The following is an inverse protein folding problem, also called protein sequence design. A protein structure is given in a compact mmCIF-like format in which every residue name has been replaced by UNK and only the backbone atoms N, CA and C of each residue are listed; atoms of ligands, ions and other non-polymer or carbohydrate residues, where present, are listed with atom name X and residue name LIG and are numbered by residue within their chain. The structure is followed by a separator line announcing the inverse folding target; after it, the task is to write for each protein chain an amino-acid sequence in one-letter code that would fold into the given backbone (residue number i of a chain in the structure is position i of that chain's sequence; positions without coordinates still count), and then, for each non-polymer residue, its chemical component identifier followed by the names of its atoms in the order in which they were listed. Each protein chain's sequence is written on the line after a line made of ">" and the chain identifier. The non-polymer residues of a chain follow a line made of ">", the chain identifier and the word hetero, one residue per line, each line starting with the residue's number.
data_IF_719830530350
#
_entry.id   IF_719830530350
#
_cell.length_a   1.000
_cell.length_b   1.000
_cell.length_c   1.000
_cell.angle_alpha   90.00
_cell.angle_beta   90.00
_cell.angle_gamma   90.00
#
_symmetry.space_group_name_H-M   'P 1'
#
loop_
_entity.id
_entity.type
_entity.pdbx_description
1 polymer ?
#
# COMPACT_ATOMS: atom_id res chain seq x y z
N UNK A 1 -8.17 14.40 8.79
CA UNK A 1 -7.28 13.67 9.80
C UNK A 1 -7.53 12.38 10.08
N UNK A 2 -8.56 12.32 10.39
CA UNK A 2 -8.60 10.57 11.21
C UNK A 2 -8.47 9.37 10.24
N UNK A 3 -8.87 9.67 8.88
CA UNK A 3 -8.50 8.34 7.73
C UNK A 3 -6.97 8.35 7.49
N UNK A 4 -5.99 9.38 7.56
CA UNK A 4 -5.08 9.38 7.51
C UNK A 4 -4.01 9.15 8.52
N UNK A 5 -4.74 9.75 9.32
CA UNK A 5 -3.67 9.99 10.50
C UNK A 5 -4.41 9.30 12.09
N UNK A 6 -5.31 8.24 12.12
CA UNK A 6 -6.29 8.10 12.90
C UNK A 6 -5.58 7.91 14.64
N UNK A 7 -4.22 7.28 14.72
CA UNK A 7 -3.06 7.56 15.85
C UNK A 7 -3.41 9.11 16.82
N UNK A 8 -2.51 9.61 15.36
CA UNK A 8 -2.92 11.35 16.17
C UNK A 8 -4.12 11.95 16.49
N UNK A 9 -4.97 11.45 15.79
CA UNK A 9 -6.32 12.05 16.00
C UNK A 9 -6.92 11.46 17.04
N UNK A 10 -6.81 10.01 17.54
CA UNK A 10 -6.99 9.53 18.82
C UNK A 10 -6.29 10.25 19.96
N UNK A 11 -5.00 10.55 19.72
CA UNK A 11 -4.53 11.25 20.99
C UNK A 11 -4.80 12.54 21.43
N UNK A 12 -5.30 13.39 20.18
CA UNK A 12 -6.03 14.46 20.44
C UNK A 12 -7.29 14.57 21.02
N UNK A 13 -8.21 13.83 20.56
CA UNK A 13 -9.49 13.31 20.83
C UNK A 13 -9.56 12.76 22.51
N UNK A 14 -8.65 12.08 22.79
CA UNK A 14 -8.58 11.34 24.48
C UNK A 14 -7.74 12.34 25.24
N UNK A 15 -6.80 13.53 24.71
CA UNK A 15 -6.28 14.19 25.35
C UNK A 15 -6.54 15.42 25.79
N UNK A 16 -7.17 16.34 24.64
CA UNK A 16 -7.43 17.59 24.49
C UNK A 16 -6.22 18.36 23.50
N UNK A 17 -5.73 17.18 23.64
CA UNK A 17 -4.05 17.98 22.53
C UNK A 17 -3.42 16.60 22.33
N UNK A 18 -2.60 17.09 21.11
CA UNK A 18 -1.27 15.34 21.01
C UNK A 18 -0.47 15.08 21.81
N UNK A 19 -0.37 15.97 23.08
CA UNK A 19 0.64 16.53 24.23
C UNK A 19 0.09 15.07 25.54
N UNK A 20 -0.84 15.35 25.50
CA UNK A 20 -2.13 15.68 26.71
C UNK A 20 -2.67 14.17 26.41
N UNK A 21 -2.78 13.52 24.60
CA UNK A 21 -3.35 11.96 24.51
C UNK A 21 -1.70 11.33 24.76
N UNK A 22 -0.68 11.87 24.50
CA UNK A 22 0.57 11.11 24.51
C UNK A 22 0.45 10.57 26.26
N UNK A 23 0.39 11.33 27.33
CA UNK A 23 0.71 11.09 28.17
C UNK A 23 -0.70 10.33 28.91
N UNK A 24 -1.45 10.35 28.46
CA UNK A 24 -2.91 9.48 28.65
C UNK A 24 -2.56 7.92 28.04
N UNK A 25 -2.16 8.21 27.31
CA UNK A 25 -1.78 6.77 26.38
C UNK A 25 -0.29 5.80 26.89
N UNK A 26 0.57 7.03 27.75
CA UNK A 26 1.57 6.07 28.04
C UNK A 26 1.00 5.13 29.89
N UNK A 27 0.28 6.14 30.88
CA UNK A 27 -0.33 5.57 31.58
C UNK A 27 -1.50 4.74 31.43
N UNK A 28 -1.95 4.47 30.27
CA UNK A 28 -2.90 3.67 29.88
C UNK A 28 -2.37 2.16 29.31
N UNK A 29 -0.69 2.35 28.89
CA UNK A 29 -0.40 1.31 28.93
C UNK A 29 0.57 0.28 29.27
N UNK A 30 0.77 1.96 30.75
CA UNK A 30 1.52 0.99 32.22
C UNK A 30 0.44 -0.18 32.69
N UNK A 31 -0.74 0.61 33.00
CA UNK A 31 -1.85 -0.30 33.52
C UNK A 31 -2.41 -1.66 32.61
N UNK A 32 -1.53 -1.45 31.06
CA UNK A 32 -2.49 -2.54 30.55
C UNK A 32 -1.02 -3.01 29.43
N UNK A 33 -0.33 -3.90 29.87
CA UNK A 33 0.88 -4.54 29.40
C UNK A 33 0.39 -5.32 27.77
N UNK A 34 1.13 -5.14 26.73
CA UNK A 34 1.12 -5.59 25.97
C UNK A 34 1.25 -7.05 26.10
N UNK A 35 0.80 -8.10 25.91
CA UNK A 35 0.78 -9.65 25.56
C UNK A 35 2.18 -10.08 25.06
N UNK A 36 2.98 -10.54 25.79
CA UNK A 36 4.40 -11.04 25.57
C UNK A 36 4.61 -11.37 23.91
N UNK A 37 5.57 -11.05 23.31
CA UNK A 37 5.96 -11.04 21.87
C UNK A 37 6.16 -13.01 22.03
N UNK A 38 6.19 -13.30 20.32
CA UNK A 38 6.32 -14.80 20.38
C UNK A 38 7.66 -15.24 20.44
N UNK A 39 8.35 -15.79 20.84
CA UNK A 39 9.62 -15.81 21.22
C UNK A 39 10.82 -16.06 19.69
N UNK A 40 9.72 -16.73 19.24
CA UNK A 40 10.63 -17.29 17.15
C UNK A 40 10.97 -16.09 16.64
N UNK A 41 9.97 -15.20 17.26
CA UNK A 41 10.37 -14.02 16.22
C UNK A 41 11.32 -12.98 16.50
N UNK A 42 12.49 -12.74 16.07
CA UNK A 42 13.59 -12.00 15.82
C UNK A 42 13.17 -10.72 16.84
N UNK A 43 14.16 -10.59 17.75
CA UNK A 43 13.60 -9.28 18.14
C UNK A 43 14.53 -7.92 17.62
N UNK A 44 13.61 -7.33 17.16
CA UNK A 44 14.20 -5.65 16.08
C UNK A 44 14.87 -5.29 17.24
N UNK A 45 16.05 -4.46 16.27
CA UNK A 45 17.00 -3.54 17.04
C UNK A 45 16.84 -2.12 16.76
N UNK A 46 16.07 -1.59 17.84
CA UNK A 46 15.41 -0.15 17.70
C UNK A 46 13.71 -0.30 16.45
N UNK A 47 13.94 1.18 15.96
CA UNK A 47 12.86 1.49 15.28
C UNK A 47 13.50 0.89 13.57
N UNK A 48 13.67 -0.10 13.49
CA UNK A 48 14.19 -0.90 12.28
C UNK A 48 12.53 -1.13 11.61
N UNK A 49 12.95 -0.51 10.19
CA UNK A 49 12.29 -0.58 8.53
C UNK A 49 12.68 -2.29 8.75
N UNK A 50 12.02 -3.55 8.40
CA UNK A 50 12.10 -4.66 7.67
C UNK A 50 11.18 -4.76 6.52
N UNK A 51 12.54 -5.89 5.29
CA UNK A 51 11.96 -6.38 4.73
C UNK A 51 12.72 -7.73 4.52
N UNK A 52 11.96 -8.70 3.33
CA UNK A 52 12.91 -9.87 3.54
C UNK A 52 14.06 -10.27 2.81
N UNK A 53 14.95 -11.28 3.17
CA UNK A 53 16.13 -11.56 2.68
C UNK A 53 16.48 -11.47 0.57
N UNK A 54 15.09 -11.85 0.42
CA UNK A 54 14.98 -11.86 -1.52
C UNK A 54 13.94 -10.64 -1.82
N UNK A 55 13.67 -10.15 -0.63
CA UNK A 55 12.42 -8.45 -1.08
C UNK A 55 11.39 -8.76 -0.75
N UNK A 56 10.60 -8.05 -0.72
CA UNK A 56 9.07 -7.87 -0.57
C UNK A 56 8.15 -9.23 -1.59
N UNK A 57 8.50 -9.44 -2.37
CA UNK A 57 7.96 -10.42 -3.01
C UNK A 57 7.88 -12.09 -2.19
N UNK A 58 8.72 -12.14 -1.73
CA UNK A 58 8.95 -13.69 -0.33
C UNK A 58 7.30 -13.64 0.32
N UNK A 59 7.27 -12.54 0.57
CA UNK A 59 5.74 -12.77 1.42
C UNK A 59 4.66 -12.90 0.54
N UNK A 60 3.85 -12.44 -0.35
CA UNK A 60 2.77 -13.11 -1.08
C UNK A 60 3.61 -14.18 -1.99
N UNK A 61 4.30 -14.44 -2.47
CA UNK A 61 5.46 -16.10 -2.75
C UNK A 61 4.66 -17.15 -1.92
N UNK A 62 5.49 -16.82 -0.75
CA UNK A 62 4.93 -17.73 0.38
C UNK A 62 3.60 -17.54 0.52
N UNK A 63 2.62 -17.03 0.76
CA UNK A 63 1.24 -17.42 0.61
C UNK A 63 0.75 -17.79 -0.46
N UNK A 64 1.32 -17.72 -1.50
CA UNK A 64 0.46 -18.21 -2.85
C UNK A 64 0.81 -19.77 -2.41
N UNK A 65 2.05 -20.27 -2.07
CA UNK A 65 2.58 -21.85 -2.17
C UNK A 65 1.80 -22.38 -0.94
N UNK A 66 1.55 -21.31 0.22
CA UNK A 66 0.57 -22.21 1.17
C UNK A 66 -1.03 -22.54 1.17
N UNK A 67 -1.22 -21.63 0.08
CA UNK A 67 -2.86 -21.84 -0.25
C UNK A 67 -3.21 -22.58 -1.62
N UNK A 68 -1.79 -22.93 -2.46
CA UNK A 68 -1.74 -23.91 -3.27
C UNK A 68 -2.41 -23.62 -4.89
N UNK A 69 -3.71 -24.40 -5.06
CA UNK A 69 -4.80 -24.37 -5.93
C UNK A 69 -5.65 -23.40 -5.86
N UNK A 70 -5.89 -22.82 -4.07
CA UNK A 70 -7.11 -22.11 -3.81
C UNK A 70 -6.89 -20.48 -4.48
N UNK A 71 -5.74 -20.54 -5.04
CA UNK A 71 -5.14 -19.48 -5.71
C UNK A 71 -4.97 -19.66 -7.39
N UNK A 72 -6.22 -18.35 -7.85
CA UNK A 72 -6.40 -18.58 -9.54
C UNK A 72 -5.92 -17.15 -9.86
N UNK A 73 -4.64 -17.69 -10.60
CA UNK A 73 -3.81 -16.24 -11.06
C UNK A 73 -4.33 -16.29 -12.79
N UNK A 74 -4.49 -15.30 -13.76
CA UNK A 74 -5.65 -15.11 -14.34
C UNK A 74 -6.83 -15.10 -14.48
N UNK A 75 -7.64 -15.12 -13.69
CA UNK A 75 -8.84 -15.45 -13.61
C UNK A 75 -9.34 -13.74 -13.07
N UNK A 76 -10.03 -13.68 -13.95
CA UNK A 76 -10.90 -11.70 -13.82
C UNK A 76 -12.04 -12.11 -13.51
N UNK A 77 -12.69 -11.76 -11.89
CA UNK A 77 -13.70 -11.35 -12.23
C UNK A 77 -14.63 -10.39 -12.87
N UNK A 78 -16.07 -10.97 -13.87
CA UNK A 78 -16.82 -10.10 -14.93
C UNK A 78 -18.03 -10.19 -14.39
N UNK A 79 -18.77 -10.90 -13.52
CA UNK A 79 -20.01 -10.26 -12.90
C UNK A 79 -20.44 -11.07 -11.63
N UNK A 80 -20.79 -10.47 -11.06
CA UNK A 80 -21.97 -11.06 -9.28
C UNK A 80 -23.07 -11.28 -9.75
N UNK A 81 -23.65 -12.25 -9.23
CA UNK A 81 -25.16 -12.43 -9.49
C UNK A 81 -25.73 -13.19 -8.08
N UNK A 82 -26.85 -12.60 -7.29
CA UNK A 82 -27.34 -13.14 -6.15
C UNK A 82 -27.95 -14.25 -6.62
N UNK A 83 -27.95 -15.26 -5.90
CA UNK A 83 -28.32 -16.14 -6.02
C UNK A 83 -29.60 -16.36 -5.03
N UNK A 84 -30.78 -16.77 -5.65
CA UNK A 84 -32.34 -17.02 -5.09
C UNK A 84 -31.82 -18.22 -4.05
N UNK A 85 -31.02 -19.17 -3.74
CA UNK A 85 -30.77 -20.12 -2.87
C UNK A 85 -29.83 -19.80 -1.61
N UNK A 86 -29.53 -18.10 -1.87
CA UNK A 86 -28.93 -17.25 -0.66
C UNK A 86 -27.16 -17.22 -1.47
N UNK A 87 -26.56 -16.09 -1.23
CA UNK A 87 -25.49 -15.88 -1.56
C UNK A 87 -25.15 -15.44 -3.30
N UNK A 88 -24.35 -16.08 -3.73
CA UNK A 88 -23.73 -15.08 -5.16
C UNK A 88 -23.18 -16.66 -6.17
N UNK A 89 -23.40 -15.88 -7.08
CA UNK A 89 -22.68 -16.81 -8.49
C UNK A 89 -21.78 -15.67 -9.24
N UNK A 90 -20.69 -16.21 -8.88
CA UNK A 90 -19.06 -14.86 -9.32
C UNK A 90 -18.69 -16.05 -10.93
N UNK A 91 -19.08 -14.87 -11.93
CA UNK A 91 -18.37 -15.33 -13.54
C UNK A 91 -17.27 -14.79 -13.19
N UNK A 92 -15.86 -15.61 -13.69
CA UNK A 92 -14.48 -15.35 -14.31
C UNK A 92 -14.39 -15.51 -15.67
N UNK A 93 -13.70 -14.92 -16.26
CA UNK A 93 -13.00 -14.87 -17.69
C UNK A 93 -11.57 -15.20 -16.61
N UNK A 94 -11.41 -17.06 -17.48
CA UNK A 94 -9.93 -17.69 -17.69
C UNK A 94 -9.48 -17.82 -18.86
N UNK A 95 -8.32 -18.41 -18.57
CA UNK A 95 -7.16 -18.51 -19.80
C UNK A 95 -8.13 -20.26 -20.50
N UNK A 96 -8.94 -20.85 -19.80
CA UNK A 96 -9.60 -22.00 -20.21
C UNK A 96 -11.29 -21.70 -20.77
N UNK A 97 -11.48 -20.47 -20.47
CA UNK A 97 -12.69 -19.49 -20.89
C UNK A 97 -13.30 -19.26 -19.86
N UNK A 98 -14.81 -19.27 -19.84
CA UNK A 98 -15.94 -18.40 -18.60
C UNK A 98 -15.99 -19.78 -17.60
N UNK A 99 -16.02 -19.40 -16.25
CA UNK A 99 -16.23 -20.28 -15.53
C UNK A 99 -16.74 -19.27 -14.25
N UNK A 100 -17.87 -20.29 -13.55
CA UNK A 100 -18.45 -19.59 -12.70
C UNK A 100 -18.80 -20.57 -11.24
N UNK A 101 -18.53 -19.77 -10.52
CA UNK A 101 -18.14 -20.37 -8.74
C UNK A 101 -19.56 -19.76 -8.02
N UNK A 102 -19.87 -20.13 -7.17
CA UNK A 102 -20.69 -20.30 -5.98
C UNK A 102 -20.05 -19.71 -4.80
N UNK A 103 -20.54 -18.79 -4.05
CA UNK A 103 -19.78 -18.14 -2.63
C UNK A 103 -21.16 -17.45 -2.18
N UNK A 104 -20.64 -17.74 -0.91
CA UNK A 104 -21.67 -17.44 0.68
C UNK A 104 -21.66 -15.85 0.72
N UNK A 105 -19.86 -15.75 0.62
CA UNK A 105 -19.38 -14.29 0.93
C UNK A 105 -18.69 -13.79 -0.30
N UNK A 106 -18.13 -12.59 -0.04
CA UNK A 106 -17.81 -12.18 -1.49
C UNK A 106 -16.42 -11.10 -0.62
N UNK A 107 -15.31 -11.30 -0.57
CA UNK A 107 -14.34 -9.95 -0.18
C UNK A 107 -13.92 -9.07 -1.07
N UNK A 108 -14.03 -8.14 -1.29
CA UNK A 108 -13.26 -7.56 -2.72
C UNK A 108 -12.06 -6.61 -1.94
N UNK A 109 -10.80 -7.14 -2.87
CA UNK A 109 -9.87 -6.23 -2.56
C UNK A 109 -9.61 -5.96 -3.36
N UNK A 110 -9.86 -5.53 -4.46
CA UNK A 110 -9.22 -5.13 -5.60
C UNK A 110 -9.41 -3.41 -6.02
N UNK A 111 -8.32 -2.28 -6.34
CA UNK A 111 -8.56 -0.84 -5.74
C UNK A 111 -10.04 -0.61 -5.97
N UNK A 112 -10.26 0.19 -5.10
CA UNK A 112 -11.80 0.77 -5.26
C UNK A 112 -12.43 1.15 -6.85
N UNK A 113 -11.47 1.71 -7.86
CA UNK A 113 -12.34 1.94 -9.05
C UNK A 113 -12.60 0.67 -9.95
N UNK A 114 -11.96 -0.33 -9.49
CA UNK A 114 -12.60 -1.74 -10.08
C UNK A 114 -13.39 -2.43 -9.56
N UNK A 115 -13.71 -2.05 -8.36
CA UNK A 115 -14.70 -2.44 -7.25
C UNK A 115 -15.80 -1.52 -8.05
N UNK A 116 -16.11 -0.79 -8.17
CA UNK A 116 -16.98 0.50 -8.36
C UNK A 116 -17.55 0.35 -9.81
N UNK A 117 -16.55 -0.34 -11.01
CA UNK A 117 -17.32 -0.83 -12.28
C UNK A 117 -18.02 -2.38 -12.12
N UNK A 118 -17.37 -3.28 -10.87
CA UNK A 118 -17.80 -4.36 -11.13
C UNK A 118 -19.53 -4.30 -10.15
N UNK A 119 -19.33 -2.93 -9.11
CA UNK A 119 -20.47 -2.90 -8.63
C UNK A 119 -21.60 -2.25 -9.19
N UNK A 120 -21.39 -1.71 -10.02
CA UNK A 120 -21.86 -0.62 -10.59
C UNK A 120 -24.27 -1.06 -11.10
N UNK A 121 -23.56 -2.53 -11.83
CA UNK A 121 -25.57 -2.86 -11.71
C UNK A 121 -25.51 -3.56 -10.83
N UNK A 122 -24.78 -3.34 -9.57
CA UNK A 122 -25.84 -3.61 -7.92
C UNK A 122 -26.08 -2.40 -7.43
N UNK A 123 -25.61 -2.15 -7.49
CA UNK A 123 -25.85 -0.38 -6.81
C UNK A 123 -24.81 0.89 -7.12
N UNK A 124 -25.68 1.41 -8.04
CA UNK A 124 -25.52 2.98 -8.43
C UNK A 124 -24.49 3.95 -7.40
N UNK A 125 -25.18 4.05 -6.47
CA UNK A 125 -25.08 4.65 -5.68
C UNK A 125 -23.70 4.39 -4.80
N UNK A 126 -23.11 2.74 -4.23
CA UNK A 126 -21.87 2.14 -3.78
C UNK A 126 -20.93 2.53 -5.20
N UNK A 127 -21.18 2.57 -6.32
CA UNK A 127 -20.40 2.42 -7.80
C UNK A 127 -19.61 3.66 -7.61
N UNK A 128 -20.64 5.17 -7.50
CA UNK A 128 -19.99 5.89 -7.36
C UNK A 128 -19.17 6.84 -6.32
N UNK A 129 -19.49 6.37 -5.12
CA UNK A 129 -18.45 6.45 -3.66
C UNK A 129 -17.14 5.89 -4.10
N UNK A 130 -17.28 4.58 -4.27
CA UNK A 130 -16.01 3.74 -5.03
C UNK A 130 -15.28 4.96 -5.87
N UNK A 131 -16.05 4.71 -7.24
CA UNK A 131 -15.20 5.74 -7.86
C UNK A 131 -14.52 7.13 -7.54
N UNK A 132 -15.06 7.56 -6.64
CA UNK A 132 -14.81 9.51 -5.96
C UNK A 132 -13.27 9.01 -5.47
N UNK A 133 -12.61 7.84 -4.87
CA UNK A 133 -11.29 7.94 -4.28
C UNK A 133 -10.18 8.12 -5.70
N UNK A 134 -9.70 9.18 -5.30
CA UNK A 134 -8.27 9.43 -5.99
C UNK A 134 -7.29 8.90 -5.90
N UNK A 135 -7.08 8.28 -7.31
CA UNK A 135 -5.31 7.76 -6.95
C UNK A 135 -4.65 8.47 -8.14
N UNK A 136 -3.47 8.73 -7.85
CA UNK A 136 -2.39 9.98 -8.35
C UNK A 136 -1.58 8.92 -8.84
N UNK A 137 -0.73 9.39 -10.12
CA UNK A 137 0.59 8.48 -10.22
C UNK A 137 2.13 8.41 -9.95
N UNK A 138 2.13 7.21 -9.93
CA UNK A 138 3.79 7.69 -9.30
C UNK A 138 4.73 6.49 -9.86
N UNK A 139 5.79 6.72 -9.86
CA UNK A 139 7.12 5.96 -10.58
C UNK A 139 8.20 5.66 -9.67
N UNK A 140 8.42 4.21 -9.91
CA UNK A 140 9.64 4.35 -8.59
C UNK A 140 10.60 3.82 -9.87
N UNK A 141 11.79 4.91 -9.45
CA UNK A 141 12.76 4.80 -10.40
C UNK A 141 14.04 3.94 -9.59
N UNK A 142 14.33 2.92 -10.24
CA UNK A 142 15.67 2.29 -9.40
C UNK A 142 16.93 2.01 -9.85
N UNK A 143 18.15 3.33 -9.40
CA UNK A 143 19.01 3.42 -9.96
C UNK A 143 19.87 3.21 -9.45
N UNK A 144 21.55 2.79 -10.09
CA UNK A 144 22.86 2.55 -9.02
C UNK A 144 23.85 3.88 -9.11
N UNK A 145 24.37 4.09 -8.53
CA UNK A 145 25.61 4.92 -8.89
C UNK A 145 27.23 4.01 -8.09
N UNK A 146 28.24 4.43 -8.93
CA UNK A 146 29.65 3.97 -7.93
C UNK A 146 29.50 4.83 -6.56
N UNK A 147 29.96 4.40 -5.40
CA UNK A 147 30.21 4.69 -4.35
C UNK A 147 30.56 6.07 -4.29
N UNK A 148 31.79 6.42 -5.31
CA UNK A 148 32.89 7.54 -5.24
C UNK A 148 31.66 8.51 -6.43
N UNK A 149 30.88 8.59 -6.60
CA UNK A 149 29.86 9.51 -6.90
C UNK A 149 28.60 10.12 -6.12
N UNK A 150 28.52 9.74 -5.22
CA UNK A 150 28.32 10.44 -3.91
C UNK A 150 29.13 11.71 -3.58
N UNK A 151 28.48 12.47 -2.86
CA UNK A 151 29.05 13.72 -2.62
C UNK A 151 29.97 13.51 -0.76
N UNK A 152 31.06 14.12 -0.62
CA UNK A 152 31.63 13.55 -0.22
C UNK A 152 31.13 14.21 1.05
N UNK A 153 30.65 15.12 1.34
CA UNK A 153 29.86 15.77 2.79
C UNK A 153 28.88 15.48 2.98
N UNK A 154 28.05 13.93 2.11
CA UNK A 154 26.95 13.44 2.45
C UNK A 154 27.21 12.08 2.91
N UNK A 155 28.48 11.88 3.45
CA UNK A 155 28.94 10.64 3.80
C UNK A 155 29.27 10.56 4.96
N UNK A 156 28.85 9.73 5.73
CA UNK A 156 29.28 9.48 7.10
C UNK A 156 30.35 8.34 7.50
N UNK A 157 31.54 8.69 7.95
CA UNK A 157 32.75 7.31 7.96
C UNK A 157 32.82 6.71 6.29
N UNK A 158 32.86 7.60 5.50
CA UNK A 158 33.26 7.05 4.40
C UNK A 158 31.48 6.23 3.43
N UNK A 159 30.63 6.15 4.27
CA UNK A 159 29.46 5.41 3.80
C UNK A 159 28.06 6.24 3.93
N UNK A 160 27.13 6.24 2.80
CA UNK A 160 25.99 6.76 2.43
C UNK A 160 25.30 6.04 3.83
N UNK A 161 24.81 6.86 4.83
CA UNK A 161 24.21 6.17 6.08
C UNK A 161 22.79 6.98 5.75
N UNK A 162 21.81 5.90 6.41
CA UNK A 162 20.64 6.51 6.87
C UNK A 162 19.18 5.95 5.62
N UNK A 163 17.66 6.34 6.21
CA UNK A 163 17.15 5.71 5.70
C UNK A 163 16.52 5.94 4.28
N UNK A 164 17.14 7.57 3.78
CA UNK A 164 16.65 8.22 2.88
C UNK A 164 16.47 9.91 2.49
N UNK A 165 15.74 10.32 1.87
CA UNK A 165 15.61 11.81 2.07
C UNK A 165 13.95 11.55 1.64
N UNK A 166 13.24 12.87 2.00
CA UNK A 166 12.43 13.38 1.73
C UNK A 166 12.61 14.41 0.98
N UNK A 167 11.66 14.98 0.07
CA UNK A 167 11.86 15.88 -0.84
C UNK A 167 10.94 17.39 -0.75
N UNK A 168 10.67 18.09 -0.14
CA UNK A 168 9.76 19.00 0.04
C UNK A 168 9.96 19.97 -1.06
N UNK A 169 8.64 20.26 -1.54
CA UNK A 169 8.50 20.88 -3.07
C UNK A 169 8.66 22.22 -2.72
N UNK A 170 9.02 22.76 -1.93
CA UNK A 170 10.07 24.21 -1.73
C UNK A 170 11.46 23.75 -2.37
N UNK A 171 11.46 22.34 -2.45
CA UNK A 171 13.16 22.24 -3.10
C UNK A 171 13.36 22.32 -4.22
N UNK A 172 12.34 22.44 -5.27
CA UNK A 172 12.03 23.05 -6.86
C UNK A 172 12.72 21.27 -7.44
N UNK A 173 12.28 20.08 -7.01
CA UNK A 173 12.64 18.70 -7.76
C UNK A 173 11.33 18.36 -8.12
N UNK A 174 11.20 16.77 -8.53
CA UNK A 174 10.18 16.32 -9.27
C UNK A 174 10.15 15.40 -8.33
N UNK A 175 11.02 14.53 -8.18
CA UNK A 175 11.09 13.47 -7.13
C UNK A 175 11.00 13.73 -5.99
N UNK A 176 9.90 12.68 -5.18
CA UNK A 176 9.49 13.34 -3.72
C UNK A 176 9.98 12.42 -2.49
N UNK A 177 10.89 11.72 -3.11
CA UNK A 177 12.01 11.01 -1.83
C UNK A 177 12.84 10.34 -2.48
N UNK A 178 14.16 9.23 -1.79
CA UNK A 178 14.97 8.74 -2.62
C UNK A 178 15.05 7.67 -1.42
N UNK A 179 15.29 6.23 -1.12
CA UNK A 179 15.43 5.37 -0.33
C UNK A 179 16.77 4.83 -0.61
N UNK A 180 17.44 4.48 0.30
CA UNK A 180 19.18 4.22 0.44
C UNK A 180 19.05 2.71 0.51
N UNK A 181 18.62 1.99 -0.35
CA UNK A 181 18.10 0.72 -0.73
C UNK A 181 19.47 -0.28 0.14
N UNK A 182 20.74 -0.19 -0.53
CA UNK A 182 21.66 -0.40 -0.22
C UNK A 182 22.47 0.13 1.12
N UNK A 183 21.98 1.12 1.83
CA UNK A 183 22.60 1.04 3.40
C UNK A 183 21.34 0.23 4.17
N UNK A 184 20.03 0.30 4.03
CA UNK A 184 19.13 -0.25 4.71
C UNK A 184 19.23 -2.09 4.48
N UNK A 185 19.62 -2.64 3.24
CA UNK A 185 19.61 -3.66 2.97
C UNK A 185 20.57 -4.41 2.68
N UNK A 186 21.78 -4.79 3.45
CA UNK A 186 22.84 -5.40 2.91
C UNK A 186 22.59 -6.33 2.04
N UNK A 187 23.22 -6.40 1.11
CA UNK A 187 23.62 -7.41 -0.09
C UNK A 187 22.36 -7.17 -1.20
N UNK A 188 22.25 -5.72 -1.03
CA UNK A 188 20.93 -5.20 -2.17
C UNK A 188 21.90 -4.63 -3.77
N UNK A 189 23.17 -4.26 -3.51
CA UNK A 189 23.90 -3.88 -4.15
C UNK A 189 25.04 -4.55 -4.27
N UNK A 190 26.11 -4.45 -5.61
CA UNK A 190 27.72 -4.99 -5.22
C UNK A 190 28.23 -4.07 -4.74
N UNK A 191 29.64 -5.31 -4.16
CA UNK A 191 30.27 -3.62 -3.57
C UNK A 191 31.03 -2.52 -4.45
N UNK A 192 31.12 -1.63 -3.74
CA UNK A 192 31.46 -0.30 -4.25
C UNK A 192 30.31 0.57 -5.08
N UNK A 193 29.33 -0.41 -5.26
CA UNK A 193 28.42 0.38 -5.75
C UNK A 193 26.77 0.88 -4.37
N UNK A 194 25.68 1.49 -4.75
CA UNK A 194 24.90 2.44 -3.80
C UNK A 194 23.65 2.16 -4.60
N UNK A 195 22.50 1.41 -4.29
CA UNK A 195 20.98 1.63 -4.84
C UNK A 195 20.22 1.98 -4.13
N UNK A 196 19.60 3.06 -5.18
CA UNK A 196 19.02 4.27 -4.73
C UNK A 196 17.17 3.53 -5.20
N UNK A 197 16.57 3.55 -4.32
CA UNK A 197 14.98 3.61 -5.20
C UNK A 197 14.09 5.13 -4.87
N UNK A 198 13.62 6.18 -6.01
CA UNK A 198 13.62 7.19 -6.20
C UNK A 198 12.13 6.88 -6.37
N UNK A 199 11.26 7.96 -6.07
CA UNK A 199 9.28 7.99 -6.44
C UNK A 199 9.39 9.52 -6.68
N UNK A 200 8.62 9.34 -7.80
CA UNK A 200 8.04 11.04 -8.76
C UNK A 200 7.07 10.58 -9.21
N UNK A 201 6.25 11.34 -9.48
CA UNK A 201 5.00 11.99 -9.59
C UNK A 201 4.14 12.37 -8.24
N UNK A 202 3.06 11.55 -7.92
CA UNK A 202 2.19 11.93 -7.27
C UNK A 202 0.69 12.66 -7.09
N UNK A 203 0.13 13.24 -6.91
CA UNK A 203 -0.95 14.24 -6.93
C UNK A 203 -0.47 15.72 -7.07
N UNK A 204 0.98 15.57 -6.98
CA UNK A 204 1.46 17.37 -7.58
C UNK A 204 2.14 17.04 -9.03
N UNK A 205 2.76 15.98 -9.27
CA UNK A 205 2.75 16.13 -10.64
C UNK A 205 2.17 14.69 -11.29
N UNK A 206 1.18 14.56 -11.85
CA UNK A 206 0.20 13.88 -12.76
C UNK A 206 1.00 13.40 -13.79
N UNK A 207 1.53 14.56 -14.25
CA UNK A 207 1.98 14.14 -15.73
C UNK A 207 3.02 13.19 -16.37
N UNK A 208 3.84 12.79 -15.10
CA UNK A 208 4.42 11.99 -14.89
C UNK A 208 3.85 10.21 -15.68
N UNK A 209 2.55 10.24 -16.09
CA UNK A 209 2.27 8.98 -17.12
C UNK A 209 2.23 9.43 -18.18
N UNK A 210 2.60 10.84 -19.09
CA UNK A 210 3.00 11.09 -20.05
C UNK A 210 4.80 10.68 -20.64
N UNK A 211 5.64 10.75 -19.59
CA UNK A 211 6.99 10.66 -19.86
C UNK A 211 7.33 9.00 -19.97
N UNK A 212 8.54 9.38 -20.69
CA UNK A 212 9.13 7.97 -21.16
C UNK A 212 9.86 7.56 -19.84
N UNK A 213 10.44 6.06 -20.11
CA UNK A 213 11.33 5.86 -18.65
C UNK A 213 12.61 6.32 -18.96
N UNK A 214 13.06 6.96 -19.72
CA UNK A 214 14.10 7.53 -19.87
C UNK A 214 14.39 8.83 -19.33
N UNK A 215 12.81 9.59 -19.72
CA UNK A 215 12.92 10.94 -19.09
C UNK A 215 12.77 10.61 -17.45
N UNK A 216 11.71 10.02 -17.24
CA UNK A 216 12.09 9.67 -15.58
C UNK A 216 12.92 9.66 -14.97
N UNK A 217 14.03 8.39 -15.44
CA UNK A 217 15.48 8.09 -14.98
C UNK A 217 16.11 9.61 -14.71
N UNK A 218 16.27 10.69 -16.33
CA UNK A 218 16.98 12.10 -16.56
C UNK A 218 16.68 12.50 -15.05
N UNK A 219 15.29 13.01 -14.82
CA UNK A 219 14.70 13.55 -13.75
C UNK A 219 14.43 13.51 -12.75
N UNK A 220 15.04 11.81 -12.50
CA UNK A 220 15.25 11.34 -11.19
C UNK A 220 17.11 11.89 -10.59
N UNK A 221 17.92 11.87 -11.91
CA UNK A 221 19.29 11.58 -12.46
C UNK A 221 19.75 13.29 -11.83
N UNK A 222 18.68 14.12 -12.48
CA UNK A 222 19.05 15.43 -12.47
C UNK A 222 18.59 16.14 -10.79
N UNK A 223 17.90 15.66 -10.46
CA UNK A 223 17.16 16.29 -8.74
C UNK A 223 18.47 15.11 -7.88
N UNK A 224 18.51 14.45 -7.85
CA UNK A 224 19.78 13.37 -7.28
C UNK A 224 21.42 14.28 -7.51
N UNK A 225 21.38 14.89 -8.58
CA UNK A 225 22.71 16.04 -8.63
C UNK A 225 22.62 17.05 -8.05
N UNK A 226 21.63 17.23 -7.29
CA UNK A 226 21.47 18.98 -6.83
C UNK A 226 21.60 18.93 -5.15
N UNK A 227 21.57 17.13 -4.98
CA UNK A 227 21.61 16.99 -3.54
C UNK A 227 22.41 16.11 -3.10
N UNK A 228 22.60 15.03 -3.94
CA UNK A 228 23.51 13.49 -3.15
C UNK A 228 24.74 13.19 -3.63
N UNK A 229 24.30 13.41 -5.36
CA UNK A 229 25.40 12.86 -6.25
C UNK A 229 26.35 14.23 -7.07
N UNK A 230 27.54 13.55 -7.20
CA UNK A 230 28.41 14.76 -7.98
C UNK A 230 27.82 15.15 -8.99
N UNK A 231 28.17 16.93 -9.15
CA UNK A 231 27.29 16.87 -10.34
C UNK A 231 28.62 16.26 -11.75
N UNK A 232 29.48 15.94 -11.58
CA UNK A 232 30.11 15.39 -12.97
C UNK A 232 30.34 14.47 -12.67
N UNK A 233 30.00 13.25 -11.92
CA UNK A 233 29.60 11.83 -11.66
C UNK A 233 28.95 11.57 -13.23
N UNK A 234 29.55 10.01 -13.43
CA UNK A 234 28.92 9.33 -14.95
C UNK A 234 27.60 9.00 -14.43
N UNK A 235 26.58 8.53 -15.80
CA UNK A 235 25.09 8.46 -15.18
C UNK A 235 25.26 7.32 -14.49
N UNK A 236 23.75 6.76 -14.20
CA UNK A 236 23.35 5.69 -13.10
C UNK A 236 23.07 4.58 -13.95
N UNK A 237 23.49 3.25 -13.67
CA UNK A 237 23.15 2.01 -14.07
C UNK A 237 21.61 2.36 -13.71
N UNK A 238 20.77 1.99 -14.48
CA UNK A 238 19.49 1.70 -14.59
C UNK A 238 18.89 0.60 -14.05
N UNK A 239 18.47 0.20 -13.21
CA UNK A 239 18.31 -0.96 -12.62
C UNK A 239 17.01 -1.28 -13.24
N UNK A 240 15.49 -0.21 -12.83
CA UNK A 240 14.40 -0.92 -13.30
C UNK A 240 13.60 0.86 -13.09
N UNK A 241 12.43 0.58 -13.99
CA UNK A 241 11.46 1.65 -14.19
C UNK A 241 10.37 1.09 -13.53
N UNK A 242 9.10 1.57 -12.75
CA UNK A 242 8.45 1.12 -13.07
C UNK A 242 7.16 2.48 -12.63
N UNK A 243 6.00 2.50 -13.90
CA UNK A 243 5.23 3.59 -13.46
C UNK A 243 3.77 3.06 -13.28
N UNK A 244 2.91 3.33 -12.02
CA UNK A 244 1.69 3.07 -11.83
C UNK A 244 0.67 4.52 -12.06
N UNK A 245 0.24 4.18 -13.03
CA UNK A 245 -0.83 5.49 -13.08
C UNK A 245 -2.08 5.72 -12.00
N UNK A 246 -2.48 4.57 -11.67
CA UNK A 246 -3.19 4.66 -10.26
C UNK A 246 -2.40 3.91 -8.58
N UNK A 247 -1.45 4.51 -8.08
CA UNK A 247 -0.45 4.11 -7.41
C UNK A 247 -0.96 4.08 -5.53
N UNK A 248 -1.28 4.97 -5.47
CA UNK A 248 -2.05 5.10 -3.99
C UNK A 248 -3.25 5.45 -3.45
N UNK A 249 -4.10 5.19 -2.86
CA UNK A 249 -5.12 6.08 -2.52
C UNK A 249 -4.95 7.17 -1.94
N UNK A 250 -5.89 8.36 -2.15
CA UNK A 250 -5.53 9.37 -1.25
C UNK A 250 -6.70 9.41 -0.05
N UNK A 251 -6.57 9.76 1.05
CA UNK A 251 -7.46 9.56 2.26
C UNK A 251 -7.51 11.15 2.30
N UNK A 252 -8.42 11.78 1.14
CA UNK A 252 -8.87 13.35 1.30
C UNK A 252 -10.40 13.33 2.52
N UNK A 253 -10.19 14.58 2.85
CA UNK A 253 -11.37 15.13 3.12
C UNK A 253 -12.97 14.53 3.16
N UNK A 254 -13.60 13.54 4.21
CA UNK A 254 -14.62 12.52 4.09
C UNK A 254 -14.41 11.54 3.62
N UNK A 255 -12.99 10.92 2.91
CA UNK A 255 -12.89 9.73 3.01
C UNK A 255 -13.71 8.81 3.70
N UNK A 256 -13.72 8.32 4.49
CA UNK A 256 -14.78 7.90 5.69
C UNK A 256 -15.98 7.91 5.35
N UNK A 257 -16.24 8.97 5.28
CA UNK A 257 -17.70 9.36 4.83
C UNK A 257 -18.07 8.37 3.53
N UNK A 258 -17.60 8.91 2.57
CA UNK A 258 -17.83 8.09 1.45
C UNK A 258 -17.64 6.61 0.91
N UNK A 259 -16.65 6.39 1.95
CA UNK A 259 -16.40 4.63 2.65
C UNK A 259 -17.73 4.31 3.30
N UNK A 260 -17.94 4.99 4.04
CA UNK A 260 -19.48 4.93 4.64
C UNK A 260 -21.08 4.81 3.60
N UNK A 261 -20.86 5.79 3.16
CA UNK A 261 -21.65 5.85 2.11
C UNK A 261 -22.10 4.48 1.34
N UNK A 262 -20.47 3.95 0.59
CA UNK A 262 -20.47 2.42 0.16
C UNK A 262 -20.93 1.72 0.84
N UNK A 263 -20.64 1.19 2.03
CA UNK A 263 -21.20 0.20 2.73
C UNK A 263 -22.10 0.03 2.38
N UNK A 264 -22.94 1.09 3.48
CA UNK A 264 -24.47 1.81 3.30
C UNK A 264 -25.19 1.07 2.17
N UNK A 265 -24.70 1.84 0.94
CA UNK A 265 -25.59 1.61 -0.29
C UNK A 265 -25.85 -0.15 -0.70
N UNK A 266 -24.41 -0.56 -0.25
CA UNK A 266 -24.49 -1.94 -0.91
C UNK A 266 -25.43 -3.05 0.19
N UNK A 267 -25.36 -2.60 1.33
CA UNK A 267 -26.46 -3.10 2.46
C UNK A 267 -27.88 -2.74 1.87
N UNK A 268 -28.56 -1.86 1.70
CA UNK A 268 -29.66 -1.27 1.57
C UNK A 268 -29.79 -1.80 -0.15
N UNK A 269 -29.04 -2.09 -1.22
CA UNK A 269 -29.56 -3.09 -2.27
C UNK A 269 -29.37 -4.54 -2.20
N UNK A 270 -29.22 -5.21 -0.44
CA UNK A 270 -29.25 -6.50 -0.28
C UNK A 270 -28.04 -7.18 -0.33
N UNK A 271 -26.70 -6.37 -0.68
CA UNK A 271 -25.61 -7.01 -0.65
C UNK A 271 -24.77 -7.95 0.08
N UNK A 272 -25.76 -8.30 1.13
CA UNK A 272 -25.84 -8.88 2.20
C UNK A 272 -24.27 -10.33 2.50
N UNK A 273 -22.90 -10.20 3.04
CA UNK A 273 -21.89 -11.22 2.86
C UNK A 273 -20.82 -10.15 1.77
N UNK A 274 -21.28 -9.14 0.73
CA UNK A 274 -20.22 -8.64 0.30
C UNK A 274 -19.63 -7.15 1.53
N UNK A 275 -18.29 -7.86 1.45
CA UNK A 275 -16.98 -7.16 2.12
C UNK A 275 -16.35 -6.57 1.10
N UNK A 276 -16.03 -5.04 1.51
CA UNK A 276 -15.16 -4.29 1.17
C UNK A 276 -13.73 -4.32 1.65
N UNK A 277 -12.57 -4.55 0.94
CA UNK A 277 -11.10 -4.59 2.03
C UNK A 277 -9.95 -3.99 0.57
N UNK A 278 -9.12 -4.21 1.08
CA UNK A 278 -7.59 -3.39 0.48
C UNK A 278 -7.43 -2.46 1.16
N UNK A 279 -6.69 -1.52 0.63
CA UNK A 279 -5.65 -0.66 0.84
C UNK A 279 -6.78 0.60 1.47
N UNK A 280 -7.85 1.21 0.41
CA UNK A 280 -8.16 1.80 0.79
C UNK A 280 -9.56 1.64 1.56
N UNK A 281 -9.73 0.92 2.35
CA UNK A 281 -10.80 0.49 3.18
C UNK A 281 -9.83 0.47 4.46
N UNK A 282 -8.47 -0.32 4.70
CA UNK A 282 -7.59 -0.58 6.24
C UNK A 282 -7.21 0.57 6.01
N UNK A 283 -6.34 0.82 5.24
CA UNK A 283 -4.98 1.98 5.72
C UNK A 283 -4.29 1.54 4.29
N UNK A 284 -3.17 2.32 3.72
CA UNK A 284 -2.14 1.85 2.32
C UNK A 284 -1.31 1.56 3.17
N UNK A 285 -0.67 1.08 4.02
CA UNK A 285 0.46 0.64 4.47
C UNK A 285 0.16 -0.82 4.63
N UNK A 286 1.49 -1.43 4.03
CA UNK A 286 1.49 -2.86 4.18
C UNK A 286 0.97 -3.59 5.77
N UNK A 287 1.84 -2.86 6.55
CA UNK A 287 1.13 -3.51 7.76
C UNK A 287 -0.40 -3.46 7.98
N UNK A 288 -0.80 -2.37 8.18
CA UNK A 288 -2.62 -2.21 8.45
C UNK A 288 -3.46 -2.53 7.10
N UNK A 289 -2.95 -3.03 5.89
CA UNK A 289 -3.86 -3.87 5.16
C UNK A 289 -3.68 -5.24 6.22
N UNK A 290 -2.32 -5.90 6.24
CA UNK A 290 -2.75 -7.25 7.02
C UNK A 290 -3.42 -7.10 8.02
N UNK A 291 -3.42 -5.77 9.24
CA UNK A 291 -4.46 -5.92 10.12
C UNK A 291 -5.54 -6.17 9.61
N UNK A 292 -6.01 -5.27 8.76
CA UNK A 292 -7.53 -5.18 8.22
C UNK A 292 -7.95 -6.22 7.60
N UNK A 293 -7.12 -7.19 7.07
CA UNK A 293 -7.27 -8.79 6.38
C UNK A 293 -7.94 -9.49 7.79
N UNK A 294 -7.19 -9.27 8.59
CA UNK A 294 -7.33 -10.05 9.80
C UNK A 294 -8.50 -9.63 10.56
N UNK A 295 -9.16 -8.34 10.44
CA UNK A 295 -10.48 -8.27 11.00
C UNK A 295 -11.64 -8.04 9.67
N UNK A 296 -11.38 -8.23 8.59
CA UNK A 296 -12.19 -8.61 7.40
C UNK A 296 -12.36 -10.19 7.66
N UNK A 297 -11.28 -10.86 7.77
CA UNK A 297 -11.74 -12.32 8.37
C UNK A 297 -13.01 -12.63 9.52
N UNK A 298 -12.79 -12.02 10.65
CA UNK A 298 -13.42 -11.90 11.74
C UNK A 298 -15.07 -11.60 11.32
N UNK A 299 -15.25 -10.52 10.39
CA UNK A 299 -16.58 -10.12 10.07
C UNK A 299 -17.15 -10.92 9.16
N UNK A 300 -16.16 -11.57 8.43
CA UNK A 300 -17.57 -12.57 7.27
C UNK A 300 -17.27 -14.45 8.24
N UNK A 301 -16.17 -14.01 8.84
CA UNK A 301 -16.47 -15.57 9.92
C UNK A 301 -17.34 -15.57 11.11
N UNK A 302 -18.09 -14.38 11.42
CA UNK A 302 -19.24 -13.87 12.17
C UNK A 302 -20.64 -13.99 10.93
N UNK A 303 -20.65 -13.36 9.75
CA UNK A 303 -21.44 -13.78 8.60
C UNK A 303 -21.78 -15.02 8.47
N UNK A 304 -20.74 -15.72 8.12
CA UNK A 304 -20.94 -17.40 7.71
C UNK A 304 -21.53 -18.18 9.16
N UNK A 305 -21.17 -17.88 9.88
CA UNK A 305 -21.92 -18.31 11.24
C UNK A 305 -23.32 -18.32 11.59
N UNK A 306 -23.64 -17.41 10.57
CA UNK A 306 -25.57 -17.09 10.77
C UNK A 306 -25.96 -17.94 9.86
N UNK A 307 -25.20 -18.88 9.42
CA UNK A 307 -25.44 -19.67 8.12
C UNK A 307 -25.39 -21.22 8.40
N UNK A 308 -24.49 -21.33 9.53
CA UNK A 308 -23.94 -22.50 9.85
C UNK A 308 -25.03 -23.76 11.06
N UNK A 309 -26.05 -22.91 11.21
CA UNK A 309 -26.88 -23.55 12.34
C UNK A 309 -28.31 -23.31 11.58
N UNK A 310 -28.67 -23.90 10.11
CA UNK A 310 -29.73 -23.97 9.24
C UNK A 310 -29.92 -24.55 8.61
#
# INVERSE_FOLDING_TARGET
>A
MKAAFGKVWKLEQTGGSIIGGTFKAIKERSSNPKPPRDPRLPTPKGQTVGSFRKGLRMLPDAICERLGSKVKLSWKLSSITKSEKGGYLLTYETPEGVVSLRSRSIVMTVPSYVASNILRPHSVAAADALSSFYYPPVAAVTISYPQEAIRDERLVDGELKGFGQLHPRSQGVETLGTIYSSSLFPNRAPNGRVLLLNYIGGATNTEIVSKTESQLVEAVDRDLRKMLIKPKAQDPFVTGVRVWPQAIPQFLVGHLDTLGTAKTALSDNGLDGLFLGGNYVSGVALGRCVEGAYEIASEVTGFLSQYAYK
#
